data_IF_628113237903
#
_entry.id   IF_628113237903
#
_cell.length_a   1.000
_cell.length_b   1.000
_cell.length_c   1.000
_cell.angle_alpha   90.00
_cell.angle_beta   90.00
_cell.angle_gamma   90.00
#
_symmetry.space_group_name_H-M   'P 1'
#
loop_
_entity.id
_entity.type
_entity.pdbx_description
1 polymer ?
#
# COMPACT_ATOMS: atom_id res chain seq x y z
N UNK A 1 18.81 -3.90 -0.70
CA UNK A 1 17.27 -4.13 -0.75
C UNK A 1 16.45 -3.14 -0.41
N UNK A 2 15.41 -3.68 -1.12
CA UNK A 2 14.44 -2.19 -0.96
C UNK A 2 13.53 -2.24 0.23
N UNK A 3 13.47 -0.64 0.96
CA UNK A 3 12.78 -1.12 2.75
C UNK A 3 11.66 0.18 1.83
N UNK A 4 11.24 0.28 0.77
CA UNK A 4 9.82 1.22 0.46
C UNK A 4 8.52 0.30 1.42
N UNK A 5 8.27 -0.84 0.90
CA UNK A 5 7.78 -1.60 1.60
C UNK A 5 7.11 -1.17 3.13
N UNK A 6 8.09 -1.79 3.66
CA UNK A 6 8.73 -1.44 5.42
C UNK A 6 8.10 -0.36 5.63
N UNK A 7 8.69 0.68 4.93
CA UNK A 7 8.76 2.23 5.54
C UNK A 7 6.99 2.45 5.31
N UNK A 8 6.40 1.92 3.94
CA UNK A 8 4.82 2.42 3.97
C UNK A 8 4.07 1.98 5.26
N UNK A 9 4.53 0.70 4.81
CA UNK A 9 3.68 -0.22 6.30
C UNK A 9 3.64 -0.02 7.70
N UNK A 10 5.12 0.75 7.90
CA UNK A 10 5.41 0.92 8.92
C UNK A 10 4.15 1.99 9.21
N UNK A 11 4.36 3.53 8.41
CA UNK A 11 3.73 4.79 8.44
C UNK A 11 2.34 4.55 8.61
N UNK A 12 1.31 3.72 7.63
CA UNK A 12 0.20 3.39 7.64
C UNK A 12 -0.26 2.91 9.13
N UNK A 13 0.44 1.47 9.72
CA UNK A 13 -0.51 1.36 10.88
C UNK A 13 -0.36 1.91 11.63
N UNK A 14 1.17 2.63 11.83
CA UNK A 14 0.74 4.52 12.30
C UNK A 14 0.04 5.11 12.43
N UNK A 15 -0.16 5.53 11.35
CA UNK A 15 -1.85 6.44 10.99
C UNK A 15 -3.07 5.59 11.39
N UNK A 16 -3.47 4.70 10.91
CA UNK A 16 -4.33 3.71 11.18
C UNK A 16 -4.58 3.54 12.74
N UNK A 17 -3.61 3.30 13.52
CA UNK A 17 -3.54 3.19 15.23
C UNK A 17 -4.25 4.88 15.64
N UNK A 18 -4.09 5.60 14.99
CA UNK A 18 -5.04 6.84 15.44
C UNK A 18 -5.77 7.10 15.49
N UNK A 19 -6.47 6.55 14.26
CA UNK A 19 -7.93 6.56 13.49
C UNK A 19 -8.80 5.61 14.94
N UNK A 20 -10.08 6.63 15.25
CA UNK A 20 -10.97 5.91 16.02
C UNK A 20 -11.84 4.91 15.23
N UNK A 21 -11.75 3.55 15.87
CA UNK A 21 -12.37 2.64 14.80
C UNK A 21 -11.72 1.47 14.35
N UNK A 22 -10.24 1.73 14.29
CA UNK A 22 -9.06 1.08 13.46
C UNK A 22 -8.12 0.62 14.55
N UNK A 23 -7.57 -0.71 14.23
CA UNK A 23 -6.42 -1.63 14.89
C UNK A 23 -5.81 -2.31 14.04
N UNK A 24 -4.00 -1.58 14.12
CA UNK A 24 -3.05 -2.39 12.64
C UNK A 24 -2.03 -2.87 13.63
N UNK A 25 -1.75 -3.73 12.67
CA UNK A 25 -0.11 -4.27 13.01
C UNK A 25 0.23 -4.99 11.59
N UNK A 26 1.73 -4.68 11.65
CA UNK A 26 2.31 -5.18 10.08
C UNK A 26 2.26 -7.02 10.57
N UNK A 27 2.43 -7.43 9.42
CA UNK A 27 2.14 -8.65 9.43
C UNK A 27 3.63 -9.09 8.33
N UNK A 28 3.55 -8.41 7.49
CA UNK A 28 4.78 -9.05 7.13
C UNK A 28 5.16 -7.90 5.96
N UNK A 29 5.68 -6.78 6.82
CA UNK A 29 6.42 -5.65 6.38
C UNK A 29 6.83 -5.40 5.16
N UNK A 30 8.13 -6.00 4.56
CA UNK A 30 8.78 -6.04 3.91
C UNK A 30 8.60 -6.61 2.43
N UNK A 31 7.07 -7.33 2.80
CA UNK A 31 6.42 -7.68 1.38
C UNK A 31 5.38 -6.63 1.62
N UNK A 32 5.05 -5.80 2.34
CA UNK A 32 4.26 -4.76 2.35
C UNK A 32 2.73 -5.31 3.24
N UNK A 33 3.19 -6.38 3.84
CA UNK A 33 1.54 -6.74 4.36
C UNK A 33 1.00 -6.53 5.65
N UNK A 34 0.19 -6.07 5.39
CA UNK A 34 -0.06 -5.54 7.05
C UNK A 34 -1.76 -6.44 7.37
N UNK A 35 -1.96 -6.31 8.63
CA UNK A 35 -3.27 -6.50 9.21
C UNK A 35 -4.27 -5.43 9.80
N UNK A 36 -5.23 -5.37 9.38
CA UNK A 36 -6.01 -4.19 9.93
C UNK A 36 -7.73 -4.94 10.32
N UNK A 37 -7.78 -4.44 11.85
CA UNK A 37 -9.39 -4.85 12.10
C UNK A 37 -10.25 -3.48 12.51
N UNK A 38 -11.93 -4.18 12.22
CA UNK A 38 -12.31 -2.55 11.65
C UNK A 38 -13.40 -2.93 12.24
N UNK A 39 -14.53 -2.71 13.18
CA UNK A 39 -15.80 -2.94 12.99
C UNK A 39 -15.77 -4.45 14.02
N UNK A 40 -14.87 -4.95 14.38
CA UNK A 40 -14.90 -6.03 14.62
C UNK A 40 -14.21 -7.43 13.40
N UNK A 41 -13.82 -7.28 12.42
CA UNK A 41 -13.48 -7.70 11.02
C UNK A 41 -12.06 -7.77 11.08
N UNK A 42 -11.58 -8.48 11.19
CA UNK A 42 -9.75 -8.43 10.42
C UNK A 42 -9.99 -8.57 8.81
N UNK A 43 -8.59 -7.66 8.12
CA UNK A 43 -8.57 -7.77 6.66
C UNK A 43 -7.13 -8.36 6.77
N UNK A 44 -6.83 -8.61 5.81
CA UNK A 44 -5.49 -8.15 5.27
C UNK A 44 -5.18 -7.16 4.08
N UNK A 45 -4.60 -6.59 4.49
CA UNK A 45 -4.19 -5.37 3.79
C UNK A 45 -2.87 -5.47 2.97
N UNK A 46 -2.58 -5.91 1.46
CA UNK A 46 -1.12 -5.90 0.84
C UNK A 46 -0.93 -4.36 0.00
N UNK A 47 0.31 -4.00 0.46
CA UNK A 47 0.76 -2.59 -0.02
C UNK A 47 2.20 -3.07 -1.32
N UNK A 48 1.85 -2.54 -2.48
CA UNK A 48 2.60 -2.46 -3.59
C UNK A 48 3.10 -1.17 -3.84
N UNK A 49 4.18 -0.80 -4.02
CA UNK A 49 4.90 0.36 -5.28
C UNK A 49 3.89 -0.02 -6.42
N UNK A 50 3.62 0.73 -7.35
CA UNK A 50 2.84 0.80 -8.72
C UNK A 50 3.81 0.87 -9.52
N UNK A 51 4.20 0.17 -10.61
CA UNK A 51 5.80 0.33 -11.65
C UNK A 51 5.11 0.43 -13.15
N UNK A 52 6.18 0.84 -14.03
CA UNK A 52 5.41 0.79 -15.50
C UNK A 52 5.92 0.00 -15.96
N UNK A 53 5.04 -1.34 -16.24
CA UNK A 53 5.17 -2.17 -17.01
C UNK A 53 5.81 -2.62 -17.97
N UNK A 54 6.21 -1.39 -19.10
CA UNK A 54 6.61 -1.14 -20.07
C UNK A 54 7.92 -1.06 -19.91
N UNK A 55 8.99 -1.15 -19.00
CA UNK A 55 10.28 -1.18 -18.65
C UNK A 55 10.38 -2.45 -19.05
N UNK A 56 11.45 -2.45 -19.97
CA UNK A 56 11.68 -3.90 -20.00
C UNK A 56 13.65 -3.64 -20.09
N UNK A 57 13.89 -4.86 -19.41
CA UNK A 57 15.46 -5.21 -19.28
C UNK A 57 15.70 -4.30 -17.99
N UNK A 58 15.47 -3.20 -16.91
CA UNK A 58 15.96 -2.24 -15.86
C UNK A 58 14.56 -2.61 -15.28
N UNK A 59 15.24 -1.81 -14.17
CA UNK A 59 14.26 -1.32 -13.14
C UNK A 59 12.68 -0.49 -13.68
N UNK A 60 11.92 -0.88 -13.25
CA UNK A 60 10.72 -0.54 -13.10
C UNK A 60 10.16 0.62 -13.10
N UNK A 61 10.45 2.08 -13.63
CA UNK A 61 10.15 3.19 -12.82
C UNK A 61 8.37 3.00 -12.29
N UNK A 62 8.63 3.83 -11.23
CA UNK A 62 7.32 3.85 -10.15
C UNK A 62 6.27 4.89 -11.27
N UNK A 63 5.46 4.57 -11.22
CA UNK A 63 4.14 5.18 -12.41
C UNK A 63 3.86 6.40 -11.27
N UNK A 64 3.52 7.91 -11.71
CA UNK A 64 3.53 8.51 -11.15
C UNK A 64 1.62 8.75 -10.43
N UNK A 65 1.60 9.37 -9.31
CA UNK A 65 0.43 9.26 -8.72
C UNK A 65 -0.65 9.64 -9.59
N UNK A 66 -0.93 10.89 -10.25
CA UNK A 66 -1.87 11.23 -11.03
C UNK A 66 -2.00 10.58 -12.29
N UNK A 67 -1.11 9.21 -12.81
CA UNK A 67 -1.31 9.11 -14.12
C UNK A 67 -2.34 8.03 -13.79
N UNK A 68 -1.69 7.04 -13.01
CA UNK A 68 -2.26 6.36 -12.20
C UNK A 68 -3.86 6.64 -11.89
N UNK A 69 -4.39 7.33 -11.17
CA UNK A 69 -5.19 7.93 -10.75
C UNK A 69 -6.05 7.72 -12.41
N UNK A 70 -5.83 9.04 -13.21
CA UNK A 70 -6.41 8.81 -14.25
C UNK A 70 -6.80 7.47 -14.81
N UNK A 71 -5.88 6.86 -14.97
CA UNK A 71 -5.74 5.27 -15.34
C UNK A 71 -7.26 4.78 -14.99
N UNK A 72 -7.60 4.83 -13.63
CA UNK A 72 -8.70 4.26 -12.52
C UNK A 72 -9.80 5.14 -12.20
N UNK A 73 -9.68 6.67 -12.94
CA UNK A 73 -10.79 7.56 -12.63
C UNK A 73 -12.13 6.79 -12.72
N UNK A 74 -12.53 6.36 -13.39
CA UNK A 74 -13.88 5.62 -13.90
C UNK A 74 -14.24 4.89 -12.44
N UNK A 75 -13.72 4.61 -12.13
CA UNK A 75 -13.90 3.59 -10.63
C UNK A 75 -14.43 4.54 -9.58
N UNK A 76 -13.61 6.00 -9.31
CA UNK A 76 -13.86 6.90 -8.15
C UNK A 76 -15.06 7.67 -8.71
N UNK A 77 -16.08 7.23 -9.16
CA UNK A 77 -17.25 8.22 -9.37
C UNK A 77 -18.13 8.10 -8.26
#
# INVERSE_FOLDING_TARGET
MDDRNYDITNKLTEVLNNVKGFDAAMSNPRKGRMLVRYNGISFYVSIEPVFNDNAVGKEADNEPFEEVVKMHSWIWK
#
